data_IF_349092261796
#
_entry.id   IF_349092261796
#
_cell.length_a   1.000
_cell.length_b   1.000
_cell.length_c   1.000
_cell.angle_alpha   90.00
_cell.angle_beta   90.00
_cell.angle_gamma   90.00
#
_symmetry.space_group_name_H-M   'P 1'
#
loop_
_entity.id
_entity.type
_entity.pdbx_description
1 polymer ?
#
# COMPACT_ATOMS: atom_id res chain seq x y z
N UNK A 1 4.43 -16.56 -16.49
CA UNK A 1 4.28 -15.84 -17.56
C UNK A 1 4.52 -14.80 -19.00
N UNK A 2 4.35 -14.55 -19.63
CA UNK A 2 4.84 -14.12 -21.08
C UNK A 2 4.53 -12.85 -21.40
N UNK A 3 4.82 -11.55 -21.18
CA UNK A 3 4.32 -10.47 -22.01
C UNK A 3 5.21 -10.01 -23.21
N UNK A 4 4.69 -9.21 -23.70
CA UNK A 4 5.45 -8.35 -25.55
C UNK A 4 6.38 -7.33 -24.70
N UNK A 5 7.51 -7.30 -24.89
CA UNK A 5 8.44 -6.55 -24.38
C UNK A 5 8.09 -4.78 -24.63
N UNK A 6 7.57 -4.22 -25.15
CA UNK A 6 6.78 -3.19 -25.53
C UNK A 6 6.17 -2.93 -24.54
N UNK A 7 5.31 -3.57 -24.21
CA UNK A 7 3.77 -3.64 -22.97
C UNK A 7 4.61 -3.71 -21.49
N UNK A 8 6.15 -4.07 -21.46
CA UNK A 8 6.90 -4.45 -20.01
C UNK A 8 6.34 -3.38 -19.28
N UNK A 9 5.83 -3.19 -18.18
CA UNK A 9 6.14 -2.09 -17.05
C UNK A 9 6.77 -2.37 -16.37
N UNK A 10 8.18 -1.56 -16.31
CA UNK A 10 9.23 -1.82 -15.67
C UNK A 10 10.19 -0.79 -14.83
N UNK A 11 9.44 0.07 -14.61
CA UNK A 11 9.95 1.32 -13.56
C UNK A 11 10.53 2.77 -14.87
N UNK A 12 10.88 2.53 -15.93
CA UNK A 12 11.85 3.23 -16.49
C UNK A 12 11.20 4.59 -16.83
N UNK A 13 10.25 4.53 -16.82
CA UNK A 13 9.33 5.84 -17.42
C UNK A 13 8.63 6.71 -16.03
N UNK A 14 8.99 6.37 -15.07
CA UNK A 14 8.96 7.03 -13.68
C UNK A 14 9.43 8.28 -13.86
N UNK A 15 9.00 9.32 -13.68
CA UNK A 15 9.38 11.08 -13.42
C UNK A 15 8.77 11.84 -12.47
N UNK A 16 9.37 12.67 -12.07
CA UNK A 16 9.10 13.22 -11.01
C UNK A 16 7.82 13.96 -11.18
N UNK A 17 7.16 14.43 -10.07
CA UNK A 17 5.35 14.58 -10.23
C UNK A 17 4.65 13.51 -10.71
N UNK A 18 5.38 12.46 -10.95
CA UNK A 18 4.22 11.32 -10.87
C UNK A 18 3.21 11.01 -9.85
N UNK A 19 1.88 11.01 -9.55
CA UNK A 19 1.60 10.17 -8.88
C UNK A 19 1.19 8.66 -8.51
N UNK A 20 1.41 8.74 -7.10
CA UNK A 20 0.88 7.29 -6.23
C UNK A 20 -0.50 7.17 -5.86
N UNK A 21 -1.05 6.19 -7.27
CA UNK A 21 -2.22 5.49 -6.08
C UNK A 21 -2.16 4.47 -5.78
N UNK A 22 -3.14 4.47 -4.43
CA UNK A 22 -3.10 2.72 -4.09
C UNK A 22 -4.50 2.63 -4.24
N UNK A 23 -4.74 1.09 -3.76
CA UNK A 23 -5.60 0.38 -4.39
C UNK A 23 -5.98 -0.22 -2.96
N UNK A 24 -6.93 -0.20 -2.20
CA UNK A 24 -6.87 -1.20 -0.65
C UNK A 24 -6.95 -2.53 -0.63
N UNK A 25 -5.81 -2.85 0.28
CA UNK A 25 -5.95 -4.09 0.70
C UNK A 25 -6.88 -5.11 1.43
N UNK A 26 -7.29 -6.33 1.61
CA UNK A 26 -8.32 -7.09 2.34
C UNK A 26 -7.61 -7.50 3.48
N UNK A 27 -7.46 -6.56 4.06
CA UNK A 27 -6.89 -6.86 5.74
C UNK A 27 -5.16 -7.45 5.83
N UNK A 28 -4.50 -7.80 6.36
CA UNK A 28 -2.83 -8.00 6.76
C UNK A 28 -2.50 -8.95 5.68
N UNK A 29 -3.26 -9.24 4.39
CA UNK A 29 -2.64 -9.75 3.75
C UNK A 29 -2.34 -11.47 4.40
N UNK A 30 -1.25 -11.48 3.41
CA UNK A 30 0.18 -12.66 3.77
C UNK A 30 0.85 -12.32 4.22
N UNK A 31 1.10 -11.07 4.88
CA UNK A 31 2.43 -10.36 5.82
C UNK A 31 2.21 -10.38 7.47
N UNK A 32 3.28 -10.65 8.16
CA UNK A 32 3.10 -9.74 9.18
C UNK A 32 2.39 -11.38 10.34
N UNK A 33 2.31 -12.19 10.28
CA UNK A 33 1.60 -13.08 10.62
C UNK A 33 2.56 -13.78 11.86
N UNK A 34 4.09 -13.55 11.46
CA UNK A 34 4.85 -14.02 12.90
C UNK A 34 4.38 -13.09 14.15
N UNK A 35 4.65 -11.62 14.12
CA UNK A 35 4.21 -10.43 14.99
C UNK A 35 2.74 -10.92 15.50
N UNK A 36 1.72 -11.36 14.44
CA UNK A 36 0.16 -11.51 14.68
C UNK A 36 0.01 -12.40 15.73
N UNK A 37 0.75 -13.70 15.32
CA UNK A 37 0.83 -14.96 16.85
C UNK A 37 1.43 -14.49 17.80
N UNK A 38 2.62 -13.80 17.66
CA UNK A 38 3.24 -13.44 19.34
C UNK A 38 2.03 -12.33 19.84
N UNK A 39 1.53 -11.57 19.07
CA UNK A 39 0.50 -11.18 20.05
C UNK A 39 -0.48 -12.29 20.52
N UNK A 40 -1.44 -12.44 19.68
CA UNK A 40 -1.81 -13.54 20.58
C UNK A 40 -1.80 -14.32 21.14
N UNK A 41 -0.82 -14.84 20.95
CA UNK A 41 0.13 -16.26 22.75
C UNK A 41 0.21 -14.88 23.76
N UNK A 42 0.60 -14.03 23.76
CA UNK A 42 0.38 -12.96 24.84
C UNK A 42 -0.64 -12.33 25.76
N UNK A 43 -1.94 -12.90 24.54
CA UNK A 43 -3.21 -12.72 24.92
C UNK A 43 -4.14 -13.05 24.99
N UNK A 44 -4.85 -13.47 25.64
CA UNK A 44 -5.70 -14.41 25.70
C UNK A 44 -7.22 -14.26 25.17
N UNK A 45 -7.41 -12.96 25.22
CA UNK A 45 -9.09 -12.54 25.47
C UNK A 45 -8.78 -11.37 24.01
N UNK A 46 -7.92 -11.67 22.73
CA UNK A 46 -7.91 -10.46 21.98
C UNK A 46 -8.76 -10.20 21.10
N UNK A 47 -9.26 -11.05 20.67
CA UNK A 47 -10.81 -11.64 19.92
C UNK A 47 -11.88 -10.80 20.35
N UNK A 48 -12.07 -10.93 22.05
CA UNK A 48 -13.16 -10.19 22.55
C UNK A 48 -12.93 -8.63 22.83
N UNK A 49 -11.61 -8.40 22.73
CA UNK A 49 -11.48 -6.83 22.89
C UNK A 49 -11.46 -6.33 21.55
N UNK A 50 -10.81 -6.82 20.68
CA UNK A 50 -11.12 -6.61 19.23
C UNK A 50 -12.24 -6.13 18.45
N UNK A 51 -13.43 -7.21 19.20
CA UNK A 51 -14.93 -7.03 19.19
C UNK A 51 -15.76 -5.82 19.62
N UNK A 52 -15.04 -5.59 20.79
CA UNK A 52 -15.70 -4.47 21.70
C UNK A 52 -15.26 -3.26 20.88
N UNK A 53 -14.11 -2.89 20.33
CA UNK A 53 -13.73 -1.29 19.69
C UNK A 53 -13.93 -1.83 17.81
N UNK A 54 -14.15 -2.58 17.37
CA UNK A 54 -14.40 -2.54 15.90
C UNK A 54 -15.80 -2.92 15.59
N UNK A 55 -16.51 -4.18 16.55
CA UNK A 55 -17.58 -4.76 16.20
C UNK A 55 -17.28 -5.87 15.36
N UNK A 56 -16.33 -5.97 15.04
CA UNK A 56 -16.06 -7.36 13.83
C UNK A 56 -15.39 -8.24 14.63
N UNK A 57 -15.53 -9.38 13.84
CA UNK A 57 -14.28 -10.72 14.52
C UNK A 57 -13.37 -10.51 14.20
N UNK A 58 -12.21 -11.22 15.10
CA UNK A 58 -11.28 -10.71 14.84
C UNK A 58 -10.23 -11.66 13.96
N UNK A 59 -10.54 -12.71 13.97
CA UNK A 59 -9.64 -13.93 13.28
C UNK A 59 -10.44 -13.79 11.47
N UNK A 60 -11.83 -13.61 11.33
CA UNK A 60 -12.44 -12.87 10.42
C UNK A 60 -11.46 -12.06 9.47
N UNK A 61 -11.17 -10.74 10.27
CA UNK A 61 -10.55 -9.70 9.66
C UNK A 61 -8.82 -10.27 9.50
N UNK A 62 -8.74 -11.45 10.51
CA UNK A 62 -7.11 -11.64 9.97
C UNK A 62 -6.52 -12.48 8.94
N UNK A 63 -8.48 -13.82 8.38
CA UNK A 63 -7.53 -14.68 7.78
C UNK A 63 -8.49 -14.26 6.50
N UNK A 64 -9.21 -12.88 6.23
CA UNK A 64 -9.12 -12.40 4.67
C UNK A 64 -8.81 -12.77 3.49
N UNK A 65 -8.76 -13.33 2.82
CA UNK A 65 -7.65 -13.92 1.29
C UNK A 65 -6.98 -12.88 1.20
N UNK A 66 -5.91 -12.68 0.67
CA UNK A 66 -5.01 -11.55 -0.08
C UNK A 66 -6.39 -11.54 -1.37
N UNK A 67 -6.13 -9.69 -2.08
CA UNK A 67 -6.89 -9.15 -2.39
C UNK A 67 -6.31 -9.39 -3.61
N UNK A 68 -7.23 -9.78 -5.02
CA UNK A 68 -6.62 -10.46 -6.41
C UNK A 68 -6.80 -8.88 -7.21
N UNK A 69 -5.88 -7.95 -7.62
CA UNK A 69 -5.92 -6.40 -8.27
C UNK A 69 -5.90 -7.05 -9.83
N UNK A 70 -5.80 -8.26 -10.65
CA UNK A 70 -5.48 -8.93 -12.03
C UNK A 70 -6.44 -8.16 -12.75
N UNK A 71 -8.05 -8.06 -12.23
CA UNK A 71 -8.73 -7.46 -12.93
C UNK A 71 -9.14 -6.11 -13.14
N UNK A 72 -8.93 -5.59 -12.29
CA UNK A 72 -8.78 -3.80 -12.33
C UNK A 72 -7.50 -3.54 -12.81
N UNK A 73 -6.29 -4.39 -13.04
CA UNK A 73 -5.16 -3.49 -13.74
C UNK A 73 -5.51 -3.97 -15.29
N UNK A 74 -5.98 -5.24 -15.71
CA UNK A 74 -6.07 -5.48 -17.14
C UNK A 74 -6.95 -4.47 -17.67
N UNK A 75 -8.25 -4.01 -17.16
CA UNK A 75 -9.33 -2.92 -17.36
C UNK A 75 -8.57 -2.09 -17.59
N UNK A 76 -7.61 -1.55 -16.70
CA UNK A 76 -7.19 -0.23 -17.14
C UNK A 76 -5.66 0.01 -18.44
N UNK A 77 -5.52 -1.18 -18.09
CA UNK A 77 -4.46 -1.46 -19.79
C UNK A 77 -5.32 -1.55 -20.80
N UNK A 78 -6.18 -2.38 -20.86
CA UNK A 78 -7.19 -2.22 -22.04
C UNK A 78 -8.15 -0.89 -22.26
N UNK A 79 -8.02 -0.09 -21.10
CA UNK A 79 -8.46 1.23 -21.53
C UNK A 79 -6.93 2.37 -22.10
N UNK A 80 -5.99 1.84 -22.70
CA UNK A 80 -4.83 2.16 -22.89
C UNK A 80 -4.50 2.86 -21.72
N UNK A 81 -5.00 3.12 -20.27
CA UNK A 81 -3.65 3.81 -19.16
C UNK A 81 -2.55 3.01 -19.18
N UNK A 82 -1.54 4.63 -19.31
CA UNK A 82 -0.46 4.33 -19.01
C UNK A 82 0.02 4.05 -17.50
N UNK A 83 0.32 3.04 -17.22
CA UNK A 83 0.69 2.77 -15.61
C UNK A 83 2.47 2.51 -16.19
N UNK A 84 2.88 3.47 -15.66
CA UNK A 84 4.49 3.76 -15.42
C UNK A 84 5.14 2.21 -14.49
N UNK A 85 4.58 2.07 -13.14
CA UNK A 85 5.25 1.27 -12.34
C UNK A 85 4.07 0.74 -11.24
N UNK A 86 4.21 -0.26 -10.78
CA UNK A 86 3.71 -1.17 -9.86
C UNK A 86 4.29 -1.52 -8.68
N UNK A 87 3.57 -1.76 -7.74
CA UNK A 87 4.07 -2.34 -6.72
C UNK A 87 3.07 -3.05 -5.72
N UNK A 88 2.97 -4.21 -5.46
CA UNK A 88 2.13 -5.21 -4.64
C UNK A 88 2.70 -4.79 -3.01
N UNK A 89 2.13 -4.61 -2.18
CA UNK A 89 2.79 -4.20 -0.92
C UNK A 89 2.92 -5.72 0.02
N UNK A 90 3.51 -6.20 0.17
CA UNK A 90 4.01 -7.37 1.16
C UNK A 90 5.07 -6.72 2.27
N UNK A 91 5.50 -7.88 2.66
CA UNK A 91 6.43 -7.60 3.68
C UNK A 91 7.77 -6.72 3.62
N UNK A 92 7.96 -5.74 4.30
CA UNK A 92 8.24 -4.65 4.35
C UNK A 92 7.89 -3.30 3.66
N UNK A 93 6.21 -3.44 4.18
CA UNK A 93 5.35 -2.67 3.98
C UNK A 93 5.80 -1.46 2.64
N UNK A 94 5.08 -0.15 2.54
CA UNK A 94 5.23 0.91 1.90
C UNK A 94 6.20 1.33 1.53
N UNK A 95 7.50 1.38 2.55
CA UNK A 95 8.70 2.00 2.66
C UNK A 95 9.98 1.51 1.94
N UNK A 96 9.81 -0.21 1.60
CA UNK A 96 10.40 -0.83 1.55
C UNK A 96 9.96 -1.30 -0.36
N UNK A 97 8.76 -1.72 -0.26
CA UNK A 97 8.41 -2.15 -2.07
C UNK A 97 7.99 -1.21 -2.32
N UNK A 98 7.79 0.43 -2.66
CA UNK A 98 7.52 0.95 -3.40
C UNK A 98 8.91 1.07 -4.31
N UNK A 99 10.09 1.67 -3.31
CA UNK A 99 11.28 1.94 -3.99
C UNK A 99 11.54 1.32 -5.20
N UNK A 100 11.29 -0.03 -4.56
CA UNK A 100 11.86 -1.15 -5.61
C UNK A 100 11.24 -1.32 -7.26
N UNK A 101 10.21 -0.33 -7.53
CA UNK A 101 9.61 -0.33 -8.62
C UNK A 101 10.23 0.82 -9.38
N UNK A 102 10.57 1.61 -9.38
CA UNK A 102 11.15 2.87 -9.93
C UNK A 102 12.65 3.00 -9.87
N UNK A 103 13.51 3.91 -10.87
CA UNK A 103 14.75 4.79 -10.65
C UNK A 103 15.40 4.92 -9.60
N UNK A 104 16.43 4.99 -8.84
CA UNK A 104 17.05 5.21 -7.90
C UNK A 104 17.48 6.17 -7.52
N UNK A 105 17.22 7.09 -8.57
CA UNK A 105 17.75 8.71 -7.95
C UNK A 105 16.04 9.72 -7.85
N UNK A 106 14.89 8.99 -7.88
CA UNK A 106 13.55 9.54 -7.36
C UNK A 106 13.12 8.57 -5.99
N UNK A 107 12.23 9.13 -5.17
CA UNK A 107 11.34 8.61 -3.95
C UNK A 107 9.95 9.16 -4.35
N UNK A 108 9.50 7.85 -3.40
CA UNK A 108 8.59 8.27 -3.22
C UNK A 108 7.60 9.31 -1.96
N UNK A 109 7.25 10.54 -2.52
CA UNK A 109 6.84 11.13 -1.59
C UNK A 109 4.91 10.71 -0.70
N UNK A 110 4.95 10.40 0.57
CA UNK A 110 3.90 9.88 0.77
C UNK A 110 2.94 10.30 1.96
N UNK A 111 1.82 10.82 1.49
CA UNK A 111 0.78 11.93 2.81
C UNK A 111 0.00 10.80 3.57
N UNK A 112 0.87 10.47 4.61
CA UNK A 112 -0.02 9.22 5.06
C UNK A 112 -1.66 9.76 5.32
N UNK A 113 -1.85 10.75 5.84
CA UNK A 113 -3.36 11.34 6.13
C UNK A 113 -4.24 11.12 4.91
N UNK A 114 -3.70 10.62 3.52
CA UNK A 114 -4.89 10.66 2.33
C UNK A 114 -5.49 9.48 2.73
N UNK A 115 -5.84 8.29 3.48
CA UNK A 115 -6.45 7.15 3.32
C UNK A 115 -6.45 6.93 5.20
N UNK A 116 -7.86 6.27 5.45
CA UNK A 116 -7.66 5.85 6.84
C UNK A 116 -7.28 4.53 7.27
N UNK A 117 -5.56 4.24 8.02
CA UNK A 117 -5.74 2.85 7.93
C UNK A 117 -6.80 2.22 9.28
N UNK A 118 -6.88 0.70 8.70
CA UNK A 118 -8.01 0.02 9.05
C UNK A 118 -7.69 -0.30 10.52
N UNK A 119 -8.65 -0.38 11.34
CA UNK A 119 -8.98 -0.58 12.59
C UNK A 119 -8.08 -1.15 13.46
N UNK A 120 -7.83 -2.78 12.48
CA UNK A 120 -7.36 -4.21 12.59
C UNK A 120 -5.92 -3.75 13.05
N UNK A 121 -5.13 -3.00 11.91
CA UNK A 121 -4.00 -2.56 12.19
C UNK A 121 -3.27 -1.74 13.62
N UNK A 122 -4.51 -0.56 13.91
CA UNK A 122 -4.08 0.58 14.91
C UNK A 122 -4.54 -0.85 15.96
N UNK A 123 -5.44 -1.14 16.11
CA UNK A 123 -5.64 -2.84 17.51
C UNK A 123 -3.99 -3.15 17.68
N UNK A 124 -3.88 -4.17 16.38
CA UNK A 124 -2.50 -4.46 16.50
C UNK A 124 -0.87 -3.87 17.09
N UNK A 125 -1.27 -2.59 16.59
CA UNK A 125 0.21 -2.17 16.85
C UNK A 125 0.09 -1.36 18.65
N UNK A 126 -1.43 -1.20 19.09
CA UNK A 126 -1.58 -1.06 20.55
C UNK A 126 -1.13 -2.28 21.40
N UNK A 127 -1.91 -3.30 21.12
CA UNK A 127 -1.86 -4.49 21.48
C UNK A 127 -0.19 -5.54 21.82
N UNK A 128 0.33 -5.02 20.61
CA UNK A 128 1.75 -5.61 20.24
C UNK A 128 2.99 -4.71 20.86
N UNK A 129 2.38 -2.82 20.91
CA UNK A 129 3.54 -2.12 21.60
C UNK A 129 4.06 -1.60 20.32
N UNK A 130 3.43 -2.40 18.75
CA UNK A 130 4.89 -2.03 17.64
C UNK A 130 5.31 -0.44 17.56
N UNK A 131 6.42 -0.45 17.89
CA UNK A 131 6.78 0.77 17.34
C UNK A 131 6.64 1.45 15.89
N UNK A 132 6.31 2.62 15.57
CA UNK A 132 6.18 3.31 14.39
C UNK A 132 7.01 2.77 13.17
N UNK A 133 8.09 3.07 13.08
CA UNK A 133 9.04 2.39 11.91
C UNK A 133 8.79 0.47 11.99
N UNK A 134 8.35 -0.21 12.94
CA UNK A 134 8.33 -1.59 12.64
C UNK A 134 6.86 -1.63 12.02
N UNK A 135 5.75 -1.21 12.27
CA UNK A 135 4.67 -1.12 11.99
C UNK A 135 4.42 -1.25 10.63
N UNK A 136 5.49 0.16 10.16
CA UNK A 136 5.17 0.67 8.65
C UNK A 136 5.92 -0.43 7.91
N UNK A 137 6.95 -1.31 8.19
CA UNK A 137 7.77 -2.17 7.50
C UNK A 137 7.27 -3.70 7.40
N UNK A 138 6.30 -3.85 8.60
CA UNK A 138 5.37 -5.30 8.82
C UNK A 138 4.32 -5.20 7.90
N UNK A 139 3.47 -3.78 8.10
CA UNK A 139 2.24 -4.26 7.16
C UNK A 139 1.69 -2.88 6.41
N UNK A 140 0.72 -3.85 5.33
CA UNK A 140 0.00 -2.93 4.23
C UNK A 140 -0.36 -1.87 4.97
N UNK A 141 -0.72 -1.84 5.89
CA UNK A 141 -1.68 -0.66 6.33
C UNK A 141 -2.93 -0.08 5.40
N UNK A 142 -3.48 -1.17 4.68
CA UNK A 142 -4.70 -1.06 4.20
C UNK A 142 -4.46 -0.67 2.59
N UNK A 143 -3.18 -0.34 2.46
CA UNK A 143 -2.69 -0.27 0.80
C UNK A 143 -2.06 -1.72 0.13
N UNK A 144 -2.78 -2.37 -0.39
CA UNK A 144 -2.06 -3.41 -1.23
C UNK A 144 -1.70 -3.56 -2.12
N UNK A 145 -1.36 -2.41 -2.95
CA UNK A 145 -1.26 -2.47 -4.27
C UNK A 145 -1.06 -0.95 -4.75
N UNK A 146 0.25 -0.32 -5.43
CA UNK A 146 0.22 0.84 -5.92
C UNK A 146 0.78 1.13 -7.05
N UNK A 147 0.17 1.57 -7.89
CA UNK A 147 0.27 2.48 -8.77
C UNK A 147 1.09 3.66 -9.42
N UNK A 148 2.17 4.00 -10.05
CA UNK A 148 2.74 5.34 -10.41
C UNK A 148 2.63 5.22 -11.72
N UNK A 149 2.07 6.62 -12.15
CA UNK A 149 1.29 7.09 -12.85
C UNK A 149 1.42 8.63 -13.75
N UNK A 150 1.25 8.65 -14.69
CA UNK A 150 1.16 10.02 -15.13
C UNK A 150 -0.05 11.12 -14.70
N UNK A 151 -0.32 11.92 -14.01
CA UNK A 151 -1.59 12.63 -13.57
C UNK A 151 -2.63 12.72 -14.18
N UNK A 152 -2.68 12.87 -15.91
CA UNK A 152 -3.72 13.04 -16.66
C UNK A 152 -4.58 11.81 -16.47
N UNK A 153 -3.93 10.39 -15.74
CA UNK A 153 -4.69 9.20 -16.04
C UNK A 153 -5.59 8.99 -14.69
N UNK A 154 -5.21 10.02 -13.54
CA UNK A 154 -6.09 9.77 -11.92
C UNK A 154 -7.13 9.60 -12.03
N UNK A 155 -8.11 10.57 -12.50
CA UNK A 155 -9.13 10.52 -12.73
C UNK A 155 -10.13 9.43 -13.30
N UNK A 156 -9.74 8.62 -14.34
CA UNK A 156 -10.06 7.22 -15.28
C UNK A 156 -9.40 6.19 -14.14
N UNK A 157 -8.90 6.02 -13.90
CA UNK A 157 -8.29 4.86 -12.46
C UNK A 157 -8.97 5.53 -11.69
N UNK A 158 -9.46 5.93 -10.70
CA UNK A 158 -10.20 6.30 -9.88
C UNK A 158 -11.51 5.73 -10.04
N UNK A 159 -12.06 6.13 -11.43
CA UNK A 159 -13.09 5.57 -11.95
C UNK A 159 -13.29 4.53 -11.73
N UNK A 160 -12.31 3.34 -12.85
CA UNK A 160 -12.16 2.73 -12.65
C UNK A 160 -12.33 1.45 -11.61
N UNK A 161 -11.06 2.23 -10.54
CA UNK A 161 -11.41 1.73 -9.45
C UNK A 161 -12.70 1.37 -8.51
N UNK A 162 -13.06 2.13 -8.52
CA UNK A 162 -14.82 2.34 -8.25
C UNK A 162 -16.11 1.40 -8.36
N UNK A 163 -16.02 1.06 -9.94
CA UNK A 163 -16.38 0.56 -10.85
C UNK A 163 -16.64 -0.85 -10.48
N UNK A 164 -15.16 -1.78 -10.63
CA UNK A 164 -14.60 -2.77 -9.58
C UNK A 164 -15.22 -2.58 -8.29
N UNK A 165 -15.41 -2.14 -7.70
CA UNK A 165 -15.48 -2.04 -6.12
C UNK A 165 -14.00 -2.37 -5.40
N UNK A 166 -13.15 -1.78 -5.89
CA UNK A 166 -11.84 -1.30 -4.96
C UNK A 166 -12.04 0.27 -4.41
N UNK A 167 -11.99 0.08 -3.67
CA UNK A 167 -11.59 1.96 -2.62
C UNK A 167 -10.11 1.79 -3.56
N UNK A 168 -9.57 3.11 -3.52
CA UNK A 168 -8.29 3.87 -4.36
C UNK A 168 -8.32 5.71 -3.84
N UNK A 169 -7.25 5.53 -3.29
CA UNK A 169 -6.91 7.09 -2.88
C UNK A 169 -5.46 7.31 -3.80
N UNK A 170 -4.97 8.66 -4.43
CA UNK A 170 -4.16 9.58 -4.19
C UNK A 170 -3.37 9.67 -3.11
N UNK A 171 -2.24 8.78 -2.70
CA UNK A 171 -1.49 8.85 -1.69
C UNK A 171 0.19 9.87 -1.75
N UNK A 172 0.47 10.07 -2.43
CA UNK A 172 1.36 11.14 -2.65
C UNK A 172 1.89 11.05 -4.27
N UNK A 173 3.38 11.47 -4.48
CA UNK A 173 3.72 11.76 -5.65
C UNK A 173 5.58 11.16 -5.79
N UNK A 174 5.58 11.13 -7.18
CA UNK A 174 7.06 10.45 -6.84
C UNK A 174 7.70 12.27 -7.02
N UNK A 175 9.33 11.94 -6.16
CA UNK A 175 10.14 13.20 -6.26
C UNK A 175 11.43 13.12 -6.50
N UNK A 176 12.51 13.95 -7.15
CA UNK A 176 13.94 13.58 -7.13
C UNK A 176 14.16 13.71 -5.27
N UNK A 177 15.32 12.63 -5.54
CA UNK A 177 15.96 12.44 -4.08
C UNK A 177 17.29 13.74 -3.62
N UNK A 178 17.51 14.54 -4.60
CA UNK A 178 18.01 15.77 -4.22
C UNK A 178 17.53 16.61 -3.93
N UNK A 179 16.11 16.52 -4.01
CA UNK A 179 15.69 18.26 -4.18
C UNK A 179 14.68 17.59 -2.48
N UNK A 180 15.12 16.57 -1.49
CA UNK A 180 14.05 16.29 -0.11
C UNK A 180 15.60 16.62 0.45
N UNK A 181 17.12 16.72 0.19
CA UNK A 181 17.59 17.10 1.10
C UNK A 181 17.81 18.56 1.55
N UNK A 182 17.43 19.39 0.38
CA UNK A 182 16.87 20.99 0.68
C UNK A 182 16.09 21.02 1.65
N UNK A 183 14.99 20.76 1.26
CA UNK A 183 13.90 20.53 2.40
C UNK A 183 13.69 19.73 2.93
N UNK A 184 14.01 19.51 4.19
CA UNK A 184 13.90 19.01 5.64
C UNK A 184 12.56 18.49 6.08
N UNK A 185 11.69 18.17 5.29
CA UNK A 185 10.53 17.17 5.84
C UNK A 185 9.92 16.07 4.99
N UNK A 186 10.89 15.18 5.71
CA UNK A 186 10.50 13.86 5.48
C UNK A 186 10.09 13.77 6.82
N UNK A 187 8.70 12.74 6.84
CA UNK A 187 8.53 12.16 7.88
C UNK A 187 9.67 11.04 8.30
N UNK A 188 10.25 10.75 9.17
CA UNK A 188 10.87 9.96 9.84
C UNK A 188 10.41 8.26 9.20
N UNK A 189 9.75 7.82 8.92
CA UNK A 189 8.92 7.11 8.16
C UNK A 189 9.91 6.29 6.77
N UNK A 190 10.75 7.11 6.14
CA UNK A 190 11.08 6.75 4.98
C UNK A 190 12.68 6.99 4.82
N UNK A 191 13.13 7.00 6.77
CA UNK A 191 14.73 7.05 6.31
C UNK A 191 15.23 5.70 6.90
#
# INVERSE_FOLDING_TARGET
GIVDEDKLINGKKVSENDLIIALKSNGVHSNGFSLVRKIIQNNNQIDKEFEKVSHLNFYDELLKPTKIYNNVINQMLSENIEIKAMSHITGGGIPENLPRCMPSDFIPYINTSSWEIPILFKFLKEKGSIPEKDFWNTFNLGVGFCLIIDKQFKDAILSICKDTGIDSWEIGKIVRKNDLIINKFLPEILT
#
